data_IF_952532592203
#
_entry.id   IF_952532592203
#
_cell.length_a   1.000
_cell.length_b   1.000
_cell.length_c   1.000
_cell.angle_alpha   90.00
_cell.angle_beta   90.00
_cell.angle_gamma   90.00
#
_symmetry.space_group_name_H-M   'P 1'
#
loop_
_entity.id
_entity.type
_entity.pdbx_description
1 polymer ?
#
# COMPACT_ATOMS: atom_id res chain seq x y z
N UNK A 1 11.47 16.50 -8.15
CA UNK A 1 12.92 15.28 -7.53
C UNK A 1 13.25 14.56 -8.32
N UNK A 2 14.85 14.80 -8.44
CA UNK A 2 15.90 14.23 -9.34
C UNK A 2 16.08 12.81 -8.67
N UNK A 3 16.54 11.18 -9.56
CA UNK A 3 17.70 9.94 -9.32
C UNK A 3 18.59 10.52 -8.38
N UNK A 4 19.80 12.12 -8.61
CA UNK A 4 20.82 12.07 -7.59
C UNK A 4 20.28 12.36 -6.11
N UNK A 5 19.05 12.94 -6.25
CA UNK A 5 18.64 13.45 -4.23
C UNK A 5 18.21 12.48 -3.50
N UNK A 6 18.54 10.91 -4.04
CA UNK A 6 18.18 9.62 -3.72
C UNK A 6 19.63 9.35 -2.84
N UNK A 7 19.36 8.73 -1.35
CA UNK A 7 20.18 7.98 -1.05
C UNK A 7 19.77 7.24 0.01
N UNK A 8 20.60 6.23 0.28
CA UNK A 8 20.44 4.89 1.44
C UNK A 8 19.70 6.12 2.55
N UNK A 9 18.98 5.35 3.39
CA UNK A 9 18.60 5.77 4.97
C UNK A 9 17.21 6.87 4.50
N UNK A 10 17.60 7.42 3.61
CA UNK A 10 16.33 8.20 2.97
C UNK A 10 14.83 7.42 3.53
N UNK A 11 13.83 7.89 3.82
CA UNK A 11 12.32 7.43 4.49
C UNK A 11 11.54 8.79 4.07
N UNK A 12 10.39 7.84 3.39
CA UNK A 12 9.60 8.62 2.51
C UNK A 12 7.99 8.06 3.21
N UNK A 13 7.11 8.63 3.40
CA UNK A 13 5.78 8.59 4.49
C UNK A 13 4.66 9.05 3.01
N UNK A 14 3.71 8.28 3.32
CA UNK A 14 2.84 8.33 1.92
C UNK A 14 1.65 7.96 2.42
N UNK A 15 0.00 8.38 2.25
CA UNK A 15 -0.95 7.55 2.22
C UNK A 15 -1.35 6.51 1.90
N UNK A 16 -1.85 5.54 2.85
CA UNK A 16 -2.29 3.93 1.88
C UNK A 16 -3.55 3.91 2.53
N UNK A 17 -4.44 3.24 1.53
CA UNK A 17 -5.66 3.00 2.00
C UNK A 17 -5.73 1.88 2.99
N UNK A 18 -6.71 1.39 3.59
CA UNK A 18 -7.34 0.22 4.48
C UNK A 18 -8.49 -0.13 4.84
N UNK A 19 -9.04 -1.10 4.91
CA UNK A 19 -10.37 -1.61 5.10
C UNK A 19 -10.09 -3.00 6.13
N UNK A 20 -11.50 -2.61 6.99
CA UNK A 20 -12.00 -3.32 7.64
C UNK A 20 -12.32 -5.01 7.38
N UNK A 21 -11.81 -5.99 7.71
CA UNK A 21 -12.28 -7.41 7.72
C UNK A 21 -12.40 -7.95 9.23
N UNK A 22 -13.74 -8.83 9.11
CA UNK A 22 -14.19 -9.36 10.10
C UNK A 22 -13.32 -10.59 10.00
N UNK A 23 -12.68 -11.30 10.76
CA UNK A 23 -12.47 -12.68 11.45
C UNK A 23 -13.71 -12.88 12.32
N UNK A 24 -14.32 -13.97 11.68
CA UNK A 24 -15.42 -14.71 12.44
C UNK A 24 -14.81 -16.22 12.87
N UNK A 25 -14.55 -16.38 14.38
CA UNK A 25 -14.41 -17.24 14.86
C UNK A 25 -15.09 -18.46 15.42
N UNK A 26 -14.99 -19.26 15.32
CA UNK A 26 -15.94 -20.17 15.96
C UNK A 26 -15.34 -21.26 17.00
N UNK A 27 -15.49 -20.96 18.52
CA UNK A 27 -14.36 -21.89 19.65
C UNK A 27 -15.30 -22.61 20.30
N UNK A 28 -15.19 -23.65 21.29
CA UNK A 28 -15.89 -24.14 22.01
C UNK A 28 -16.72 -22.79 23.19
N UNK A 29 -16.28 -21.70 23.10
CA UNK A 29 -16.95 -20.51 24.43
C UNK A 29 -17.26 -19.28 23.22
N UNK A 30 -17.48 -20.38 22.20
CA UNK A 30 -18.56 -18.81 21.56
C UNK A 30 -18.24 -18.52 20.34
N UNK A 31 -19.23 -17.39 19.52
CA UNK A 31 -19.06 -17.12 18.56
C UNK A 31 -18.19 -15.49 18.69
N UNK A 32 -16.68 -15.57 18.65
CA UNK A 32 -16.00 -13.94 18.07
C UNK A 32 -15.92 -13.25 16.98
N UNK A 33 -16.53 -12.13 16.83
CA UNK A 33 -16.00 -11.40 15.76
C UNK A 33 -14.74 -9.97 16.42
N UNK A 34 -14.09 -10.38 15.37
CA UNK A 34 -12.68 -9.67 15.67
C UNK A 34 -12.41 -8.68 14.29
N UNK A 35 -12.75 -7.61 14.28
CA UNK A 35 -12.07 -6.32 13.56
C UNK A 35 -10.70 -6.17 13.49
N UNK A 36 -10.61 -6.59 12.33
CA UNK A 36 -8.98 -6.02 11.78
C UNK A 36 -8.28 -4.79 10.33
N UNK A 37 -7.69 -4.17 10.59
CA UNK A 37 -7.17 -3.72 10.03
C UNK A 37 -6.50 -4.14 8.59
N UNK A 38 -6.85 -4.19 7.38
CA UNK A 38 -6.29 -4.95 6.19
C UNK A 38 -5.66 -3.75 5.18
N UNK A 39 -4.58 -3.70 4.99
CA UNK A 39 -4.00 -2.91 4.21
C UNK A 39 -4.47 -2.73 2.31
N UNK A 40 -5.15 -1.71 1.64
CA UNK A 40 -5.52 -2.46 0.72
C UNK A 40 -6.97 -1.49 1.20
N UNK A 41 -8.06 -1.85 0.00
CA UNK A 41 -9.31 -1.08 -0.13
C UNK A 41 -10.03 -2.51 -0.35
N UNK A 42 -11.49 -2.67 0.04
CA UNK A 42 -13.02 -3.36 -0.19
C UNK A 42 -12.67 -2.78 -1.71
N UNK A 43 -12.94 -4.51 -2.31
CA UNK A 43 -13.47 -4.13 -3.74
C UNK A 43 -15.01 -5.06 -3.86
N UNK A 44 -15.60 -3.54 -4.67
CA UNK A 44 -16.99 -3.82 -4.44
C UNK A 44 -17.33 -4.49 -6.28
N UNK A 45 -18.35 -5.41 -6.83
CA UNK A 45 -17.95 -5.45 -7.90
C UNK A 45 -19.36 -4.93 -8.32
N UNK A 46 -20.30 -4.67 -8.94
CA UNK A 46 -21.18 -4.03 -9.10
C UNK A 46 -21.28 -4.38 -10.89
N UNK A 47 -21.78 -5.73 -11.40
CA UNK A 47 -22.93 -6.46 -12.44
C UNK A 47 -24.15 -5.50 -13.38
N UNK A 48 -23.49 -5.23 -14.38
CA UNK A 48 -24.30 -4.72 -15.20
C UNK A 48 -25.22 -5.48 -16.11
N UNK A 49 -24.18 -6.25 -16.88
CA UNK A 49 -25.17 -7.21 -17.60
C UNK A 49 -24.04 -8.85 -17.46
N UNK A 50 -24.13 -10.01 -18.46
CA UNK A 50 -23.82 -10.81 -18.20
C UNK A 50 -22.43 -10.27 -18.66
N UNK A 51 -21.66 -9.76 -19.54
CA UNK A 51 -20.22 -9.20 -19.75
C UNK A 51 -20.02 -8.01 -19.76
N UNK A 52 -20.77 -7.16 -18.93
CA UNK A 52 -20.11 -5.84 -18.28
C UNK A 52 -20.33 -5.57 -16.44
N UNK A 53 -19.42 -5.87 -16.06
CA UNK A 53 -18.88 -5.12 -14.55
C UNK A 53 -18.04 -3.88 -14.32
N UNK A 54 -18.26 -3.21 -13.25
CA UNK A 54 -17.59 -2.53 -12.56
C UNK A 54 -17.06 -2.79 -11.15
N UNK A 55 -15.28 -2.11 -11.02
CA UNK A 55 -14.73 -2.26 -9.84
C UNK A 55 -15.20 -0.96 -8.79
N UNK A 56 -15.85 -0.85 -7.64
CA UNK A 56 -15.23 0.11 -7.13
C UNK A 56 -14.13 -0.49 -5.54
N UNK A 57 -13.34 0.46 -5.11
CA UNK A 57 -12.37 0.17 -4.52
C UNK A 57 -12.75 0.84 -3.69
N UNK A 58 -12.92 0.68 -2.35
CA UNK A 58 -13.40 1.87 -1.19
C UNK A 58 -12.13 1.40 0.30
N UNK A 59 -11.65 2.80 0.55
CA UNK A 59 -11.14 2.70 2.13
C UNK A 59 -11.73 2.90 3.25
N UNK A 60 -12.29 2.08 4.27
CA UNK A 60 -12.80 2.21 5.58
C UNK A 60 -11.96 3.45 6.17
N UNK A 61 -10.79 3.45 5.78
CA UNK A 61 -9.40 4.42 6.54
C UNK A 61 -8.01 4.44 5.87
N UNK A 62 -7.68 5.66 6.07
CA UNK A 62 -5.95 6.19 5.03
C UNK A 62 -5.01 5.93 6.85
N UNK A 63 -4.08 4.95 6.68
CA UNK A 63 -2.60 5.09 7.54
C UNK A 63 -2.02 5.58 6.79
N UNK A 64 -0.36 5.17 6.23
CA UNK A 64 0.19 5.23 6.06
C UNK A 64 1.49 4.06 5.67
N UNK A 65 2.60 4.52 4.34
CA UNK A 65 2.89 3.82 3.83
C UNK A 65 4.27 4.42 4.01
N UNK A 66 5.42 3.23 4.72
CA UNK A 66 7.14 3.70 4.61
C UNK A 66 7.71 3.30 3.52
N UNK A 67 8.40 3.89 2.75
CA UNK A 67 9.41 3.72 1.83
C UNK A 67 11.12 4.09 2.61
N UNK A 68 11.65 2.89 2.73
CA UNK A 68 13.02 3.17 3.39
C UNK A 68 13.72 2.44 2.21
N UNK A 69 14.78 3.67 1.68
CA UNK A 69 15.64 3.46 0.37
C UNK A 69 16.49 2.65 1.39
N UNK A 70 17.42 1.30 0.71
CA UNK A 70 18.75 0.55 1.06
C UNK A 70 19.62 0.68 0.88
N UNK A 71 19.55 0.62 -0.78
CA UNK A 71 20.82 0.93 -1.89
C UNK A 71 20.12 1.23 -2.86
N UNK A 72 20.58 1.63 -3.26
CA UNK A 72 20.66 2.09 -5.44
C UNK A 72 21.73 1.59 -5.96
N UNK A 73 21.25 0.16 -6.57
CA UNK A 73 22.25 -0.33 -7.82
C UNK A 73 22.28 0.32 -9.27
N UNK A 74 23.06 0.75 -9.44
CA UNK A 74 23.65 1.03 -10.87
C UNK A 74 23.58 -0.31 -11.74
N UNK A 75 22.66 0.22 -12.88
CA UNK A 75 22.20 -1.52 -13.41
C UNK A 75 23.61 -1.23 -14.95
N UNK A 76 24.08 -2.38 -15.34
CA UNK A 76 25.17 -1.98 -16.28
C UNK A 76 24.29 -1.72 -17.78
N UNK A 77 24.81 -1.15 -19.06
CA UNK A 77 24.14 -1.09 -19.93
C UNK A 77 22.98 0.16 -20.43
N UNK A 78 22.10 -0.75 -20.72
CA UNK A 78 20.88 0.49 -20.85
C UNK A 78 19.72 -0.14 -19.86
N UNK A 79 20.02 -0.70 -18.93
CA UNK A 79 19.16 -0.62 -18.10
C UNK A 79 18.47 0.17 -17.05
N UNK A 80 17.24 0.75 -16.52
CA UNK A 80 17.32 1.91 -15.98
C UNK A 80 17.62 1.15 -14.37
N UNK A 81 18.47 2.01 -13.22
CA UNK A 81 18.61 2.22 -12.06
C UNK A 81 17.76 1.46 -11.61
N UNK A 82 18.10 0.97 -10.18
CA UNK A 82 17.18 0.41 -9.29
C UNK A 82 17.26 0.75 -7.76
N UNK A 83 16.05 1.07 -7.42
CA UNK A 83 15.59 1.27 -5.73
C UNK A 83 15.12 -0.03 -5.25
N UNK A 84 16.38 -0.29 -4.77
CA UNK A 84 16.07 -1.36 -2.99
C UNK A 84 15.81 -0.82 -1.69
N UNK A 85 14.45 -0.79 -1.44
CA UNK A 85 13.75 -0.03 -0.26
C UNK A 85 13.04 -1.06 0.45
N UNK A 86 12.87 -0.77 1.74
CA UNK A 86 12.26 -1.71 2.73
C UNK A 86 10.89 -0.73 2.96
N UNK A 87 9.74 -1.21 2.52
CA UNK A 87 8.36 -1.14 2.68
C UNK A 87 7.60 -1.30 3.51
N UNK A 88 7.02 -0.70 4.77
CA UNK A 88 6.17 -0.91 5.84
C UNK A 88 5.13 0.12 5.65
N UNK A 89 3.99 -0.68 7.04
CA UNK A 89 2.83 0.10 6.72
C UNK A 89 2.57 0.44 8.32
N UNK A 90 1.95 1.44 8.76
CA UNK A 90 1.18 1.49 9.80
C UNK A 90 -0.56 1.42 9.48
N UNK A 91 -1.66 1.10 9.82
CA UNK A 91 -2.49 1.18 9.98
C UNK A 91 -3.10 2.41 10.76
N UNK A 92 -4.59 3.00 10.27
CA UNK A 92 -5.42 4.02 10.59
C UNK A 92 -5.51 4.06 12.21
N UNK A 93 -5.58 3.38 12.63
CA UNK A 93 -5.01 3.56 14.47
C UNK A 93 -4.07 3.59 14.94
N UNK A 94 -2.80 3.67 14.33
CA UNK A 94 -1.58 3.95 14.37
C UNK A 94 -0.93 2.70 14.92
N UNK A 95 -1.13 1.23 13.98
CA UNK A 95 -0.64 0.46 14.74
C UNK A 95 0.44 -0.06 13.74
N UNK A 96 1.23 -1.35 13.70
CA UNK A 96 2.08 -1.37 12.48
C UNK A 96 1.57 -2.83 12.01
N UNK A 97 0.78 -2.25 10.94
CA UNK A 97 -0.31 -3.56 9.86
C UNK A 97 0.76 -4.49 9.09
N UNK A 98 1.93 -4.17 8.58
CA UNK A 98 3.51 -4.66 8.34
C UNK A 98 4.63 -4.14 8.45
N UNK A 99 5.35 -4.94 8.92
CA UNK A 99 6.85 -4.53 10.10
C UNK A 99 7.97 -4.47 8.92
N UNK A 100 7.55 -4.47 7.29
CA UNK A 100 8.19 -4.48 6.35
C UNK A 100 9.04 -5.42 5.65
N UNK A 101 8.81 -5.21 4.21
CA UNK A 101 8.87 -6.07 3.11
C UNK A 101 10.12 -5.31 2.36
N UNK A 102 10.98 -6.17 1.62
CA UNK A 102 12.36 -5.86 0.95
C UNK A 102 11.09 -5.59 -0.53
N UNK A 103 11.49 -4.39 -1.03
CA UNK A 103 11.28 -4.80 -2.55
C UNK A 103 12.11 -3.61 -3.05
N UNK A 104 11.84 -4.01 -4.97
CA UNK A 104 13.20 -3.16 -5.62
C UNK A 104 12.00 -2.62 -6.78
N UNK A 105 11.73 -1.34 -7.26
CA UNK A 105 11.53 -0.52 -8.10
C UNK A 105 12.41 0.04 -9.55
N UNK A 106 12.06 0.60 -10.46
CA UNK A 106 12.98 1.56 -11.53
C UNK A 106 12.80 2.82 -10.51
N UNK A 107 14.11 3.05 -10.50
CA UNK A 107 14.16 5.06 -10.00
C UNK A 107 12.98 5.68 -10.52
N UNK A 108 12.85 5.72 -11.99
CA UNK A 108 11.87 6.20 -12.20
C UNK A 108 9.94 6.19 -11.87
N UNK A 109 9.74 4.77 -11.41
CA UNK A 109 8.88 4.06 -10.44
C UNK A 109 8.82 4.51 -9.16
N UNK A 110 9.87 4.73 -8.53
CA UNK A 110 9.92 4.73 -7.09
C UNK A 110 9.79 6.65 -6.92
N UNK A 111 10.69 7.19 -7.79
CA UNK A 111 10.21 8.82 -7.60
C UNK A 111 8.71 9.08 -8.14
N UNK A 112 7.99 8.59 -9.14
CA UNK A 112 6.78 8.72 -9.00
C UNK A 112 5.54 7.91 -7.85
N UNK A 113 6.21 7.42 -7.47
CA UNK A 113 5.42 6.83 -6.07
C UNK A 113 5.68 7.60 -4.90
N UNK A 114 6.68 8.06 -4.48
CA UNK A 114 7.21 8.89 -3.04
C UNK A 114 6.44 10.35 -3.40
N UNK A 115 6.68 10.58 -5.03
CA UNK A 115 6.12 12.07 -5.05
C UNK A 115 4.25 12.08 -5.42
N UNK A 116 3.65 10.57 -5.46
CA UNK A 116 2.19 10.92 -5.24
C UNK A 116 2.09 11.07 -3.93
N UNK A 117 0.22 11.42 -3.57
CA UNK A 117 -0.55 11.15 -2.73
C UNK A 117 -0.32 10.07 -2.11
N UNK A 118 -0.26 8.88 -2.99
CA UNK A 118 -0.24 7.20 -2.49
C UNK A 118 -0.01 6.76 -3.47
N UNK A 119 0.77 5.80 -3.18
CA UNK A 119 1.80 4.48 -4.30
C UNK A 119 0.44 3.61 -4.56
N UNK A 120 -0.77 3.19 -4.10
CA UNK A 120 -1.86 2.55 -4.23
C UNK A 120 -2.00 2.33 -5.92
N UNK A 121 -1.78 1.77 -6.43
CA UNK A 121 -2.11 1.77 -7.84
C UNK A 121 -3.65 1.87 -8.40
N UNK A 122 -4.58 2.32 -7.94
CA UNK A 122 -5.84 2.75 -8.48
C UNK A 122 -6.05 3.86 -7.45
N UNK A 123 -7.13 4.57 -8.35
CA UNK A 123 -7.92 5.50 -7.66
C UNK A 123 -9.16 4.40 -6.57
N UNK A 124 -9.40 5.26 -5.00
CA UNK A 124 -10.16 4.78 -4.52
C UNK A 124 -10.96 5.68 -3.85
N UNK A 125 -12.49 5.45 -2.86
CA UNK A 125 -13.23 6.28 -2.42
C UNK A 125 -12.72 6.19 -0.99
N UNK A 126 -12.13 7.38 0.16
CA UNK A 126 -12.40 6.90 1.81
C UNK A 126 -14.22 6.98 1.57
N UNK A 127 -14.33 5.84 2.74
CA UNK A 127 -15.52 6.02 3.19
C UNK A 127 -16.22 6.86 4.30
N UNK A 128 -17.35 7.66 4.31
CA UNK A 128 -17.86 8.69 5.04
C UNK A 128 -17.85 8.28 6.27
N UNK A 129 -17.39 8.87 7.59
CA UNK A 129 -17.31 8.36 8.63
C UNK A 129 -18.50 9.06 9.28
#
# INVERSE_FOLDING_TARGET
>A
MNAADLKAGDKYEMAWPFHFEQLTSNSSFGWGVDDYWVGGCKVDVEQHSEWESERFFTAHGEGKVIYEILSIAEMPGRYMDRVIFKRSTIDPDGDTANSGEIKMLTVRKFIKDITSRTPFPVDYELEAT
#
